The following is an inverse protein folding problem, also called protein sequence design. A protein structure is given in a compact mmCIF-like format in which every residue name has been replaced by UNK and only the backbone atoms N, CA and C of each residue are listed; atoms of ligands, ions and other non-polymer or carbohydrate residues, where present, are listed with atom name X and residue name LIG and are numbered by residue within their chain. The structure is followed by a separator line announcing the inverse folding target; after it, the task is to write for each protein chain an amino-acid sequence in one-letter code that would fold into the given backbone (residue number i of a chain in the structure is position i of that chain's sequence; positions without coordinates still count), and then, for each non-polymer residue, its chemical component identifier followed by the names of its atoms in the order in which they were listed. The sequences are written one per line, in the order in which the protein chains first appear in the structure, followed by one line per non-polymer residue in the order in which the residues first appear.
data_IF_314256603960
#
_entry.id   IF_314256603960
#
_cell.length_a   1.000
_cell.length_b   1.000
_cell.length_c   1.000
_cell.angle_alpha   90.00
_cell.angle_beta   90.00
_cell.angle_gamma   90.00
#
_symmetry.space_group_name_H-M   'P 1'
#
loop_
_entity.id
_entity.type
_entity.pdbx_description
1 polymer ?
#
# COMPACT_ATOMS: atom_id res chain seq x y z
N UNK A 1 20.34 -11.05 5.39
CA UNK A 1 19.82 -11.61 7.13
C UNK A 1 18.39 -11.41 6.74
N UNK A 2 17.65 -11.59 8.01
CA UNK A 2 16.02 -10.95 8.26
C UNK A 2 15.59 -10.16 9.01
N UNK A 3 15.28 -9.26 8.35
CA UNK A 3 14.86 -8.29 9.21
C UNK A 3 14.01 -8.67 10.74
N UNK A 4 14.49 -8.08 11.92
CA UNK A 4 14.16 -7.99 12.76
C UNK A 4 12.64 -8.03 13.22
N UNK A 5 11.85 -6.73 12.65
CA UNK A 5 10.11 -6.85 12.04
C UNK A 5 9.44 -8.27 11.28
N UNK A 6 10.30 -8.41 10.59
CA UNK A 6 9.85 -9.58 10.07
C UNK A 6 9.85 -10.68 10.50
N UNK A 7 10.54 -10.92 11.45
CA UNK A 7 11.00 -12.28 12.03
C UNK A 7 10.67 -12.35 13.12
N UNK A 8 9.80 -11.02 13.98
CA UNK A 8 8.71 -10.38 14.89
C UNK A 8 7.19 -11.15 14.43
N UNK A 9 7.37 -10.38 13.59
CA UNK A 9 5.72 -10.99 12.73
C UNK A 9 5.59 -12.34 12.62
N UNK A 10 6.31 -13.01 11.98
CA UNK A 10 6.29 -14.11 11.55
C UNK A 10 6.14 -15.14 12.59
N UNK A 11 6.71 -14.94 13.68
CA UNK A 11 6.84 -15.38 15.03
C UNK A 11 4.95 -15.03 15.74
N UNK A 12 4.72 -13.73 15.74
CA UNK A 12 2.82 -13.64 15.74
C UNK A 12 2.32 -14.56 15.20
N UNK A 13 2.99 -14.53 13.67
CA UNK A 13 1.82 -14.95 12.52
C UNK A 13 1.67 -16.75 12.44
N UNK A 14 2.73 -17.17 13.31
CA UNK A 14 2.99 -18.88 13.16
C UNK A 14 2.39 -19.40 14.47
N UNK A 15 2.44 -18.40 15.63
CA UNK A 15 2.25 -19.10 17.08
C UNK A 15 1.02 -19.60 17.15
N UNK A 16 0.77 -20.50 18.09
CA UNK A 16 -0.51 -21.77 18.64
C UNK A 16 -1.82 -20.66 18.67
N UNK A 17 -2.97 -20.70 18.05
CA UNK A 17 -4.05 -19.75 18.26
C UNK A 17 -4.47 -19.95 19.68
N UNK A 18 -4.25 -20.90 20.85
CA UNK A 18 -4.57 -20.74 22.18
C UNK A 18 -3.37 -20.29 22.96
N UNK A 19 -2.02 -19.53 22.50
CA UNK A 19 -1.47 -19.28 23.57
C UNK A 19 -1.00 -17.74 23.40
N UNK A 20 -2.00 -17.21 22.63
CA UNK A 20 -1.84 -15.67 22.32
C UNK A 20 -3.15 -14.70 22.94
N UNK A 21 -3.45 -14.04 23.53
CA UNK A 21 -4.55 -13.32 23.51
C UNK A 21 -4.50 -12.07 22.73
N UNK A 22 -3.37 -11.90 22.27
CA UNK A 22 -3.23 -10.88 21.12
C UNK A 22 -3.98 -11.36 19.51
N UNK A 23 -4.38 -12.52 19.57
CA UNK A 23 -4.76 -13.15 18.31
C UNK A 23 -6.21 -12.68 17.98
N UNK A 24 -6.90 -12.93 19.18
CA UNK A 24 -8.36 -12.46 19.18
C UNK A 24 -8.47 -11.25 18.78
N UNK A 25 -7.91 -10.56 17.95
CA UNK A 25 -7.89 -9.12 18.02
C UNK A 25 -7.55 -8.96 16.12
N UNK A 26 -7.26 -9.62 15.52
CA UNK A 26 -6.73 -9.80 14.45
C UNK A 26 -7.43 -10.29 13.03
N UNK A 27 -8.41 -9.21 12.14
CA UNK A 27 -8.86 -9.38 11.19
C UNK A 27 -8.46 -10.45 10.09
N UNK A 28 -6.92 -10.41 10.07
CA UNK A 28 -6.28 -11.13 9.02
C UNK A 28 -4.80 -11.65 9.40
N UNK A 29 -4.80 -13.21 9.61
CA UNK A 29 -3.35 -13.75 9.74
C UNK A 29 -3.23 -14.44 8.85
N UNK A 30 -1.82 -14.00 7.92
CA UNK A 30 -0.99 -14.52 7.03
C UNK A 30 0.22 -15.60 7.35
N UNK A 31 0.31 -16.46 6.66
CA UNK A 31 1.70 -17.30 7.14
C UNK A 31 2.00 -18.17 6.20
N UNK A 32 3.07 -18.27 6.25
CA UNK A 32 4.22 -18.71 4.76
C UNK A 32 3.63 -18.62 3.98
N UNK A 33 2.83 -17.75 3.47
CA UNK A 33 2.25 -17.93 2.03
C UNK A 33 3.43 -17.61 1.04
N UNK A 34 3.07 -18.52 -0.30
CA UNK A 34 4.08 -18.90 -1.37
C UNK A 34 2.92 -19.12 -2.68
N UNK A 35 3.55 -18.24 -3.22
CA UNK A 35 3.22 -18.89 -5.18
C UNK A 35 4.15 -18.78 -5.93
N UNK A 36 4.28 -20.10 -6.85
CA UNK A 36 4.93 -20.61 -7.91
C UNK A 36 4.14 -20.74 -9.11
N UNK A 37 4.31 -19.90 -10.32
CA UNK A 37 4.05 -20.03 -11.35
C UNK A 37 5.10 -20.88 -12.38
N UNK A 38 4.08 -21.49 -13.26
CA UNK A 38 4.85 -22.43 -14.67
C UNK A 38 5.32 -21.34 -15.35
N UNK A 39 6.70 -21.52 -15.68
CA UNK A 39 7.24 -20.74 -16.94
C UNK A 39 7.11 -20.93 -18.06
N UNK A 40 6.14 -19.98 -18.64
CA UNK A 40 5.90 -20.34 -20.06
C UNK A 40 7.15 -20.66 -21.43
N UNK A 41 7.01 -21.56 -22.25
CA UNK A 41 8.05 -21.11 -23.16
C UNK A 41 9.59 -22.30 -22.89
N UNK A 42 9.51 -22.73 -21.99
CA UNK A 42 10.81 -23.62 -21.77
C UNK A 42 11.09 -24.94 -22.42
N UNK A 43 11.94 -24.97 -22.88
CA UNK A 43 13.15 -26.10 -23.50
C UNK A 43 13.14 -26.66 -22.46
N UNK A 44 13.26 -28.31 -22.40
CA UNK A 44 13.64 -28.82 -21.66
C UNK A 44 15.21 -28.77 -21.23
N UNK A 45 16.15 -27.75 -21.05
CA UNK A 45 17.55 -27.40 -21.29
C UNK A 45 17.51 -26.71 -19.81
N UNK A 46 16.60 -25.89 -19.55
CA UNK A 46 16.36 -24.34 -18.82
C UNK A 46 16.32 -25.41 -16.88
N UNK A 47 17.24 -24.78 -16.04
CA UNK A 47 17.68 -25.25 -14.86
C UNK A 47 16.12 -24.70 -14.05
N UNK A 48 15.14 -23.76 -14.37
CA UNK A 48 14.35 -23.15 -13.66
C UNK A 48 12.69 -23.24 -13.89
N UNK A 49 12.26 -24.16 -14.17
CA UNK A 49 11.00 -24.28 -14.99
C UNK A 49 10.00 -23.47 -14.03
N UNK A 50 9.83 -22.84 -13.44
CA UNK A 50 8.86 -22.16 -12.29
C UNK A 50 9.73 -20.59 -12.05
N UNK A 51 8.73 -19.74 -11.95
CA UNK A 51 8.42 -18.51 -11.17
C UNK A 51 8.17 -18.39 -9.92
N UNK A 52 8.96 -18.08 -9.27
CA UNK A 52 8.60 -17.86 -7.27
C UNK A 52 8.10 -16.41 -6.90
N UNK A 53 6.62 -16.23 -7.66
CA UNK A 53 6.17 -14.61 -7.01
C UNK A 53 6.06 -14.08 -5.89
N UNK A 54 5.86 -15.48 -4.84
CA UNK A 54 6.00 -15.00 -3.73
C UNK A 54 6.62 -15.74 -2.97
N UNK A 55 7.08 -15.48 -1.48
CA UNK A 55 8.29 -17.19 -1.69
C UNK A 55 8.70 -16.97 0.26
N UNK A 56 6.84 -16.75 0.83
CA UNK A 56 6.84 -17.27 2.56
C UNK A 56 6.59 -16.18 2.80
N UNK A 57 5.49 -15.59 2.85
CA UNK A 57 5.30 -13.79 3.43
C UNK A 57 4.05 -14.29 4.29
N UNK A 58 5.07 -13.63 5.75
CA UNK A 58 3.73 -13.70 6.44
C UNK A 58 3.88 -12.42 7.93
N UNK A 59 2.64 -12.07 7.89
CA UNK A 59 2.07 -10.79 8.70
C UNK A 59 0.73 -11.09 9.44
N UNK A 60 0.25 -10.20 10.52
CA UNK A 60 -1.02 -10.13 11.00
C UNK A 60 -1.85 -9.02 10.80
N UNK A 61 -2.78 -8.57 10.95
CA UNK A 61 -2.81 -7.03 10.52
C UNK A 61 -4.95 -7.18 11.67
N UNK A 62 -4.56 -6.70 12.59
CA UNK A 62 -5.33 -6.14 13.58
C UNK A 62 -6.83 -5.80 12.97
N UNK A 63 -7.97 -5.69 13.29
CA UNK A 63 -9.11 -4.39 13.25
C UNK A 63 -8.80 -3.58 13.63
N UNK A 64 -9.21 -2.42 12.72
CA UNK A 64 -9.14 -1.21 12.83
C UNK A 64 -7.73 -0.44 12.37
N UNK A 65 -6.44 -1.16 11.75
CA UNK A 65 -5.25 -1.03 11.38
C UNK A 65 -5.42 -0.72 9.82
N UNK A 66 -4.85 -0.06 9.34
CA UNK A 66 -4.65 -0.13 8.15
C UNK A 66 -3.05 -0.52 7.86
N UNK A 67 -2.65 -1.68 7.04
CA UNK A 67 -1.31 -2.43 6.68
C UNK A 67 -0.91 -1.71 5.37
N UNK A 68 0.08 -1.44 4.74
CA UNK A 68 0.76 -0.67 3.79
C UNK A 68 1.49 -2.12 3.64
N UNK A 69 1.37 -2.48 1.98
CA UNK A 69 2.03 -3.63 1.32
C UNK A 69 3.25 -3.05 0.38
N UNK A 70 4.33 -2.42 0.41
CA UNK A 70 5.09 -1.45 -0.39
C UNK A 70 5.85 -2.37 -0.95
N UNK A 71 6.41 -2.23 -2.50
CA UNK A 71 7.40 -2.92 -3.33
C UNK A 71 7.46 -2.14 -4.87
N UNK A 72 8.50 -2.41 -5.40
CA UNK A 72 8.43 -1.91 -6.83
C UNK A 72 7.42 -2.93 -7.36
N UNK A 73 7.38 -2.80 -8.81
CA UNK A 73 6.36 -3.76 -9.73
C UNK A 73 6.93 -4.80 -9.87
N UNK A 74 6.41 -5.98 -9.99
CA UNK A 74 7.15 -7.49 -10.15
C UNK A 74 7.40 -7.53 -8.51
N UNK A 75 7.30 -7.10 -7.69
CA UNK A 75 7.71 -7.33 -5.96
C UNK A 75 6.35 -8.73 -5.10
N UNK A 76 5.65 -9.22 -6.10
CA UNK A 76 4.70 -9.95 -5.48
C UNK A 76 3.47 -9.41 -5.30
N UNK A 77 3.59 -8.32 -4.85
CA UNK A 77 2.13 -7.66 -4.15
C UNK A 77 1.03 -8.15 -4.46
N UNK A 78 0.38 -7.83 -5.78
CA UNK A 78 -0.72 -8.22 -6.25
C UNK A 78 -1.20 -9.62 -6.35
N UNK A 79 -0.22 -10.33 -6.82
CA UNK A 79 -0.03 -12.24 -6.36
C UNK A 79 -0.61 -12.26 -5.23
N UNK A 80 -0.08 -11.58 -4.02
CA UNK A 80 -0.44 -11.55 -2.60
C UNK A 80 -1.98 -11.12 -2.40
N UNK A 81 -2.44 -10.21 -2.96
CA UNK A 81 -3.36 -9.63 -2.42
C UNK A 81 -4.57 -10.78 -3.52
N UNK A 82 -4.39 -11.46 -4.73
CA UNK A 82 -5.13 -12.33 -5.56
C UNK A 82 -5.32 -13.74 -4.65
N UNK A 83 -4.32 -14.15 -4.20
CA UNK A 83 -4.47 -15.34 -2.98
C UNK A 83 -5.10 -14.91 -1.67
N UNK A 84 -4.91 -13.83 -1.52
CA UNK A 84 -5.93 -13.49 0.01
C UNK A 84 -7.14 -13.08 -0.54
N UNK A 85 -7.82 -12.97 -1.87
CA UNK A 85 -8.98 -12.74 -1.73
C UNK A 85 -9.32 -13.83 -2.68
N UNK A 86 -8.68 -14.85 -2.47
CA UNK A 86 -9.23 -16.33 -3.09
C UNK A 86 -9.59 -16.32 -4.52
N UNK A 87 -8.82 -15.00 -5.27
CA UNK A 87 -8.73 -15.77 -6.77
C UNK A 87 -8.43 -16.71 -7.94
N UNK A 88 -6.99 -17.33 -6.69
CA UNK A 88 -6.43 -18.74 -6.71
C UNK A 88 -5.62 -19.22 -5.49
N UNK A 89 -6.20 -20.54 -5.46
CA UNK A 89 -4.56 -20.83 -3.97
C UNK A 89 -3.30 -20.71 -4.18
N UNK A 90 -2.83 -20.25 -2.92
CA UNK A 90 -1.48 -20.30 -2.66
C UNK A 90 -0.87 -21.97 -3.51
N UNK A 91 0.38 -21.74 -3.16
CA UNK A 91 1.11 -22.93 -3.74
C UNK A 91 1.32 -23.30 -2.44
N UNK A 92 1.82 -22.55 -1.17
CA UNK A 92 1.61 -23.10 0.21
C UNK A 92 1.13 -22.25 0.97
N UNK A 93 1.40 -22.36 2.08
CA UNK A 93 0.89 -21.51 3.22
C UNK A 93 -0.18 -21.24 3.68
N UNK A 94 -0.71 -20.13 4.36
CA UNK A 94 -2.50 -20.34 4.73
C UNK A 94 -2.77 -18.93 5.05
N UNK A 95 -3.84 -18.44 4.97
CA UNK A 95 -4.25 -17.44 5.49
C UNK A 95 -5.84 -17.32 5.87
N UNK A 96 -6.06 -16.58 7.58
CA UNK A 96 -7.30 -16.66 8.17
C UNK A 96 -7.88 -15.46 8.30
N UNK A 97 -8.94 -14.78 7.89
CA UNK A 97 -9.88 -13.63 7.59
C UNK A 97 -10.54 -14.33 8.99
N UNK A 98 -10.83 -13.46 10.05
CA UNK A 98 -11.29 -13.80 11.17
C UNK A 98 -12.74 -12.34 11.00
N UNK A 99 -13.74 -12.29 10.93
CA UNK A 99 -15.13 -11.66 11.34
C UNK A 99 -15.47 -11.12 12.75
N UNK A 100 -15.51 -10.03 12.67
CA UNK A 100 -16.23 -9.23 13.96
C UNK A 100 -17.16 -10.31 14.27
N UNK A 101 -16.84 -10.89 15.84
CA UNK A 101 -17.81 -11.24 16.29
C UNK A 101 -18.17 -13.05 16.09
N UNK A 102 -17.44 -13.49 15.22
CA UNK A 102 -16.62 -14.86 14.99
C UNK A 102 -15.41 -15.25 15.30
N UNK A 103 -14.55 -15.53 16.60
CA UNK A 103 -13.51 -16.01 16.72
C UNK A 103 -12.42 -16.51 16.52
N UNK A 104 -13.21 -17.49 15.47
CA UNK A 104 -12.74 -19.19 14.94
C UNK A 104 -12.50 -18.67 13.77
N UNK A 105 -12.95 -17.57 13.55
CA UNK A 105 -11.82 -17.17 11.47
C UNK A 105 -12.15 -17.92 10.40
N UNK A 106 -11.76 -18.38 9.19
CA UNK A 106 -12.04 -18.84 7.90
C UNK A 106 -10.99 -18.78 7.39
N UNK A 107 -10.49 -19.87 6.83
CA UNK A 107 -9.34 -20.30 6.16
C UNK A 107 -9.55 -20.09 4.98
N UNK A 108 -8.72 -19.52 3.89
CA UNK A 108 -9.10 -19.05 2.47
C UNK A 108 -8.59 -20.49 1.79
N UNK A 109 -8.58 -21.16 2.27
CA UNK A 109 -8.19 -22.87 1.29
C UNK A 109 -9.25 -23.26 1.60
N UNK A 110 -9.80 -23.62 2.96
CA UNK A 110 -11.15 -24.90 3.25
C UNK A 110 -12.01 -23.75 3.12
N UNK A 111 -12.81 -22.90 3.79
CA UNK A 111 -13.64 -22.16 3.84
C UNK A 111 -14.04 -20.73 3.05
N UNK A 112 -13.42 -20.66 1.52
CA UNK A 112 -13.03 -20.02 0.80
C UNK A 112 -14.77 -19.05 0.42
N UNK A 113 -15.89 -19.70 0.31
CA UNK A 113 -16.89 -19.04 0.35
C UNK A 113 -17.27 -18.52 1.39
N UNK A 114 -16.93 -18.51 2.53
CA UNK A 114 -17.38 -17.89 4.04
C UNK A 114 -16.03 -16.67 4.32
N UNK A 115 -15.12 -16.83 3.51
CA UNK A 115 -14.00 -15.63 3.17
C UNK A 115 -14.45 -14.81 2.45
N UNK A 116 -14.62 -14.94 1.19
CA UNK A 116 -15.37 -14.15 0.28
C UNK A 116 -16.64 -13.48 0.39
N UNK A 117 -17.28 -13.74 1.96
CA UNK A 117 -18.39 -13.00 2.09
C UNK A 117 -18.05 -11.45 3.35
N UNK A 118 -16.90 -11.76 3.79
CA UNK A 118 -15.89 -11.21 4.84
C UNK A 118 -14.89 -10.18 3.95
N UNK A 119 -14.58 -10.22 3.36
CA UNK A 119 -13.40 -10.05 2.03
C UNK A 119 -14.26 -9.17 1.52
N UNK A 120 -13.60 -7.75 1.02
CA UNK A 120 -13.75 -6.87 0.28
C UNK A 120 -12.00 -6.44 -0.94
N UNK A 121 -12.27 -6.28 -2.25
CA UNK A 121 -11.17 -5.99 -2.76
C UNK A 121 -11.48 -5.26 -4.05
N UNK A 122 -10.66 -4.08 -3.59
CA UNK A 122 -10.41 -3.08 -4.41
C UNK A 122 -8.98 -3.38 -6.04
N UNK A 123 -9.46 -3.89 -6.84
CA UNK A 123 -8.14 -4.20 -8.16
C UNK A 123 -7.53 -3.23 -8.29
N UNK A 124 -6.01 -3.23 -9.12
CA UNK A 124 -5.62 -1.93 -9.58
C UNK A 124 -6.36 -1.56 -10.82
N UNK A 125 -7.07 -2.17 -11.81
CA UNK A 125 -7.83 -1.74 -12.80
C UNK A 125 -9.27 -2.08 -12.48
N UNK A 126 -9.91 -1.05 -12.80
CA UNK A 126 -11.36 -0.45 -12.45
C UNK A 126 -12.07 -1.66 -13.23
N UNK A 127 -12.84 -2.48 -12.70
CA UNK A 127 -13.72 -3.48 -13.13
C UNK A 127 -15.51 -2.83 -13.34
N UNK A 128 -15.50 -2.26 -14.13
CA UNK A 128 -17.27 -1.49 -14.06
C UNK A 128 -17.26 -1.55 -15.16
N UNK A 129 -18.37 -1.88 -15.43
CA UNK A 129 -19.65 -1.90 -16.63
C UNK A 129 -20.03 -0.73 -17.37
N UNK A 130 -19.40 0.20 -18.26
CA UNK A 130 -19.31 1.02 -18.40
C UNK A 130 -21.16 1.98 -18.75
N UNK A 131 -22.33 0.60 -19.16
CA UNK A 131 -23.45 1.00 -19.27
C UNK A 131 -24.21 1.32 -18.09
N UNK A 132 -23.75 0.94 -16.95
CA UNK A 132 -24.30 0.41 -15.41
C UNK A 132 -23.60 2.03 -14.71
N UNK A 133 -25.01 2.60 -14.19
CA UNK A 133 -24.75 3.57 -13.19
C UNK A 133 -23.93 3.06 -11.87
N UNK A 134 -23.36 3.99 -10.96
CA UNK A 134 -22.72 4.12 -9.63
C UNK A 134 -24.00 3.05 -8.75
N UNK A 135 -25.54 3.87 -8.63
CA UNK A 135 -26.65 3.32 -7.58
C UNK A 135 -26.86 1.76 -8.62
N UNK A 136 -26.91 1.53 -9.53
CA UNK A 136 -26.60 0.09 -10.36
C UNK A 136 -25.27 -0.76 -10.00
N UNK A 137 -24.26 -0.88 -9.67
CA UNK A 137 -22.94 -1.44 -9.62
C UNK A 137 -23.13 -1.53 -7.87
N UNK A 138 -23.81 -0.35 -7.06
CA UNK A 138 -23.75 -0.53 -5.55
C UNK A 138 -24.76 -1.94 -5.17
N UNK A 139 -26.06 -1.55 -6.36
CA UNK A 139 -27.51 -2.23 -5.81
C UNK A 139 -26.93 -3.78 -5.94
N UNK A 140 -26.08 -4.19 -7.08
CA UNK A 140 -25.60 -5.13 -7.80
C UNK A 140 -25.00 -6.08 -6.55
N UNK A 141 -23.63 -5.39 -6.34
CA UNK A 141 -22.84 -6.25 -5.28
C UNK A 141 -23.60 -6.23 -3.76
N UNK A 142 -24.06 -5.31 -3.70
CA UNK A 142 -25.01 -5.68 -2.42
C UNK A 142 -25.89 -6.77 -2.16
N UNK A 143 -26.39 -7.34 -3.56
CA UNK A 143 -27.16 -8.18 -3.98
C UNK A 143 -26.55 -9.48 -3.77
N UNK A 144 -25.94 -9.44 -4.52
CA UNK A 144 -24.57 -10.69 -4.78
C UNK A 144 -24.32 -10.93 -3.06
N UNK A 145 -24.17 -10.22 -2.47
CA UNK A 145 -23.77 -9.94 -0.57
C UNK A 145 -24.81 -10.83 0.17
N UNK A 146 -26.03 -10.83 -0.46
CA UNK A 146 -27.60 -11.22 0.04
C UNK A 146 -28.04 -10.43 0.85
N UNK A 147 -27.86 -8.84 0.88
CA UNK A 147 -28.75 -7.20 1.27
C UNK A 147 -30.09 -7.86 0.62
N UNK A 148 -30.75 -7.31 1.76
CA UNK A 148 -32.34 -7.50 1.68
C UNK A 148 -32.52 -6.13 1.04
N UNK A 149 -33.55 -5.06 -0.55
CA UNK A 149 -33.48 -3.95 -1.27
C UNK A 149 -33.68 -3.14 -0.13
N UNK A 150 -33.97 -2.52 0.89
CA UNK A 150 -34.41 -1.71 1.51
C UNK A 150 -32.67 -0.96 2.30
N UNK A 151 -31.81 -2.49 2.56
CA UNK A 151 -30.16 -2.23 3.22
C UNK A 151 -29.65 -1.95 1.81
N UNK A 152 -29.66 -2.92 0.72
CA UNK A 152 -29.02 -2.35 -0.60
C UNK A 152 -29.23 -0.90 -0.54
N UNK A 153 -30.16 -0.36 -0.67
CA UNK A 153 -30.18 1.12 -0.81
C UNK A 153 -29.59 2.10 -0.32
N UNK A 154 -29.94 2.10 0.91
CA UNK A 154 -29.53 2.92 2.15
C UNK A 154 -27.73 2.68 2.23
N UNK A 155 -27.32 1.26 1.96
CA UNK A 155 -25.78 1.19 1.59
C UNK A 155 -25.44 2.18 0.75
N UNK A 156 -25.81 1.86 -0.95
CA UNK A 156 -25.36 2.89 -2.13
C UNK A 156 -25.68 3.70 -1.71
N UNK A 157 -26.65 4.66 -0.78
CA UNK A 157 -27.01 6.16 -1.20
C UNK A 157 -25.61 6.65 0.11
N UNK A 158 -25.59 5.68 1.38
CA UNK A 158 -24.42 6.13 2.15
C UNK A 158 -23.02 6.25 1.63
N UNK A 159 -22.15 5.12 0.72
CA UNK A 159 -21.44 4.94 -0.24
C UNK A 159 -21.27 6.15 -0.92
N UNK A 160 -21.86 6.37 -1.94
CA UNK A 160 -22.35 7.33 -2.44
C UNK A 160 -21.61 8.62 -1.97
N UNK A 161 -22.43 9.37 -0.70
CA UNK A 161 -22.13 10.16 -0.25
C UNK A 161 -20.96 10.32 0.52
N UNK A 162 -20.55 9.16 1.16
CA UNK A 162 -18.91 9.29 1.67
C UNK A 162 -18.04 9.61 0.65
N UNK A 163 -18.16 9.19 -0.41
CA UNK A 163 -17.29 9.08 -1.54
C UNK A 163 -17.32 10.31 -2.41
N UNK A 164 -18.47 11.18 -2.20
CA UNK A 164 -18.66 12.72 -3.14
C UNK A 164 -18.70 12.20 -4.57
N UNK A 165 -19.10 11.18 -4.67
CA UNK A 165 -19.68 10.67 -6.15
C UNK A 165 -21.45 11.00 -6.57
N UNK A 166 -21.71 11.59 -5.42
CA UNK A 166 -23.55 12.45 -6.07
C UNK A 166 -24.14 12.63 -7.31
N UNK A 167 -23.06 13.84 -8.00
CA UNK A 167 -23.11 14.17 -9.08
C UNK A 167 -23.23 13.06 -10.10
N UNK A 168 -22.63 12.10 -9.68
CA UNK A 168 -22.21 11.01 -10.82
C UNK A 168 -22.94 9.84 -11.00
N UNK A 169 -24.02 9.92 -9.57
CA UNK A 169 -24.90 8.59 -9.11
C UNK A 169 -25.65 7.73 -9.88
N UNK A 170 -26.37 8.57 -11.31
CA UNK A 170 -26.82 8.29 -12.02
C UNK A 170 -26.72 8.39 -13.59
N UNK A 171 -25.40 8.44 -13.32
CA UNK A 171 -24.80 8.69 -15.11
C UNK A 171 -23.77 7.59 -15.44
N UNK A 172 -24.18 7.15 -16.64
CA UNK A 172 -23.46 5.62 -17.04
C UNK A 172 -21.87 6.16 -16.28
N UNK A 173 -20.83 4.94 -15.77
CA UNK A 173 -20.04 4.88 -15.42
C UNK A 173 -18.54 4.78 -16.26
N UNK A 174 -19.44 4.89 -17.94
CA UNK A 174 -18.57 5.03 -19.36
C UNK A 174 -17.87 6.57 -19.24
N UNK A 175 -18.87 7.51 -18.53
CA UNK A 175 -18.72 8.48 -18.60
C UNK A 175 -17.87 9.58 -17.40
N UNK A 176 -17.39 8.36 -16.59
CA UNK A 176 -16.77 9.14 -15.76
C UNK A 176 -15.27 9.36 -16.05
N UNK A 177 -14.79 10.16 -14.43
CA UNK A 177 -13.29 10.57 -14.92
C UNK A 177 -12.89 9.48 -14.17
N UNK A 178 -11.11 9.09 -14.66
CA UNK A 178 -10.76 8.04 -13.70
C UNK A 178 -10.50 8.09 -12.34
N UNK A 179 -10.32 9.45 -11.61
CA UNK A 179 -10.84 9.13 -10.24
C UNK A 179 -11.99 9.58 -9.75
N UNK A 180 -12.96 9.47 -10.55
CA UNK A 180 -14.57 9.13 -10.16
C UNK A 180 -14.60 7.52 -10.12
N UNK A 181 -14.03 6.52 -11.46
CA UNK A 181 -14.35 5.32 -11.76
C UNK A 181 -13.47 4.54 -10.38
N UNK A 182 -12.13 5.28 -9.76
CA UNK A 182 -11.55 4.92 -8.84
C UNK A 182 -12.22 4.46 -7.30
N UNK A 183 -12.82 5.97 -6.94
CA UNK A 183 -13.65 6.37 -5.77
C UNK A 183 -15.08 4.90 -5.99
N UNK A 184 -15.77 4.69 -7.44
CA UNK A 184 -16.53 3.56 -7.53
C UNK A 184 -16.21 2.27 -7.26
N UNK A 185 -15.02 1.82 -7.54
CA UNK A 185 -14.07 0.94 -7.31
C UNK A 185 -13.90 0.39 -6.05
N UNK A 186 -13.30 1.45 -4.97
CA UNK A 186 -13.32 1.27 -3.62
C UNK A 186 -15.13 1.01 -3.01
N UNK A 187 -16.22 1.99 -3.65
CA UNK A 187 -16.94 1.55 -2.98
C UNK A 187 -17.51 0.50 -3.20
N UNK A 188 -17.13 -0.32 -4.02
CA UNK A 188 -17.95 -1.77 -4.51
C UNK A 188 -17.17 -2.30 -3.46
N UNK A 189 -15.87 -2.39 -3.23
CA UNK A 189 -14.92 -2.85 -1.97
C UNK A 189 -15.36 -2.89 -0.86
N UNK A 190 -16.11 -1.94 -0.54
CA UNK A 190 -16.84 -1.62 1.03
C UNK A 190 -18.41 -1.87 0.92
N UNK A 191 -19.03 -3.17 0.11
CA UNK A 191 -20.30 -3.27 0.04
C UNK A 191 -20.21 -4.49 0.60
N UNK A 192 -21.09 -4.59 2.07
CA UNK A 192 -21.18 -5.96 2.62
C UNK A 192 -20.18 -5.84 3.95
N UNK A 193 -20.08 -4.49 4.18
CA UNK A 193 -18.94 -4.75 5.94
C UNK A 193 -18.46 -5.67 5.49
N UNK A 194 -17.40 -5.73 5.18
CA UNK A 194 -16.53 -6.46 5.21
C UNK A 194 -15.08 -6.76 5.81
N UNK A 195 -14.90 -7.57 6.76
CA UNK A 195 -13.89 -7.97 7.77
C UNK A 195 -12.45 -6.97 7.81
N UNK A 196 -11.95 -7.80 6.40
CA UNK A 196 -11.00 -7.29 5.81
C UNK A 196 -11.09 -6.77 4.13
N UNK A 197 -10.39 -5.56 4.15
CA UNK A 197 -10.67 -5.07 2.32
C UNK A 197 -9.26 -4.82 1.99
N UNK A 198 -8.79 -5.31 1.12
CA UNK A 198 -7.76 -5.43 0.03
C UNK A 198 -7.92 -4.06 -0.87
N UNK A 199 -7.04 -3.14 -1.09
CA UNK A 199 -6.97 -2.13 -1.88
C UNK A 199 -5.23 -2.11 -2.59
N UNK A 200 -5.85 -2.81 -4.12
CA UNK A 200 -4.54 -2.49 -4.92
C UNK A 200 -4.22 -1.73 -5.60
N UNK A 201 -2.86 -0.53 -5.09
CA UNK A 201 -3.06 0.71 -5.48
C UNK A 201 -4.12 2.27 -5.66
N UNK A 202 -4.72 2.11 -4.36
CA UNK A 202 -6.08 2.48 -4.59
C UNK A 202 -5.94 3.92 -5.21
N UNK A 203 -5.37 4.76 -4.76
CA UNK A 203 -4.96 6.33 -5.21
C UNK A 203 -4.15 6.46 -6.87
N UNK A 204 -4.01 5.35 -7.47
CA UNK A 204 -3.13 5.40 -8.84
C UNK A 204 -4.05 6.34 -9.69
N UNK A 205 -2.93 7.39 -10.33
CA UNK A 205 -3.45 8.19 -11.32
C UNK A 205 -5.33 9.06 -11.02
N UNK A 206 -5.15 9.32 -9.83
CA UNK A 206 -6.09 10.53 -9.23
C UNK A 206 -5.28 11.23 -8.76
N UNK A 207 -5.69 12.43 -9.03
CA UNK A 207 -5.25 13.99 -8.81
C UNK A 207 -5.25 14.14 -7.31
N UNK A 208 -4.52 15.34 -7.19
CA UNK A 208 -4.37 15.55 -5.65
C UNK A 208 -5.73 15.53 -4.80
N UNK A 209 -6.79 16.19 -5.03
CA UNK A 209 -7.60 16.62 -4.31
C UNK A 209 -8.62 15.02 -4.17
N UNK A 210 -9.11 14.65 -5.23
CA UNK A 210 -9.70 13.30 -5.41
C UNK A 210 -9.24 12.47 -4.18
N UNK A 211 -7.74 12.29 -4.08
CA UNK A 211 -6.79 11.19 -3.66
C UNK A 211 -7.10 11.73 -2.18
N UNK A 212 -7.14 13.19 -1.45
CA UNK A 212 -7.23 13.31 -0.48
C UNK A 212 -8.73 13.03 0.52
N UNK A 213 -9.53 13.03 -0.61
CA UNK A 213 -11.03 12.69 -0.49
C UNK A 213 -10.95 11.15 0.30
N UNK A 214 -10.38 10.22 -1.10
CA UNK A 214 -10.12 9.28 -0.96
C UNK A 214 -9.65 8.65 0.75
N UNK A 215 -8.80 9.34 0.74
CA UNK A 215 -7.79 9.25 1.84
C UNK A 215 -8.54 9.30 2.86
N UNK A 216 -9.50 9.97 3.23
CA UNK A 216 -10.09 10.20 4.22
C UNK A 216 -11.43 9.27 4.39
N UNK A 217 -11.88 9.11 3.58
CA UNK A 217 -12.68 8.30 4.07
C UNK A 217 -12.51 6.60 4.24
N UNK A 218 -10.71 6.47 3.52
CA UNK A 218 -10.49 4.79 4.12
C UNK A 218 -9.74 5.43 5.50
N UNK A 219 -9.26 6.36 5.66
CA UNK A 219 -9.31 6.60 7.46
C UNK A 219 -10.14 6.20 7.97
N UNK A 220 -11.50 6.59 8.17
CA UNK A 220 -12.59 6.36 8.47
C UNK A 220 -13.49 5.20 8.87
N UNK A 221 -13.14 4.89 7.39
CA UNK A 221 -13.19 2.89 7.13
C UNK A 221 -12.32 2.35 8.01
N UNK A 222 -11.42 2.50 8.16
CA UNK A 222 -10.14 1.76 8.81
C UNK A 222 -10.63 1.32 10.41
N UNK A 223 -11.07 2.28 11.03
CA UNK A 223 -11.88 1.92 12.23
C UNK A 223 -12.76 0.40 12.63
N UNK A 224 -13.59 0.13 11.66
CA UNK A 224 -14.06 -0.85 12.33
C UNK A 224 -14.09 -1.96 11.24
N UNK A 225 -12.32 -1.96 10.43
CA UNK A 225 -12.38 -3.34 9.82
C UNK A 225 -10.43 -3.12 9.32
N UNK A 226 -10.17 -4.17 9.00
CA UNK A 226 -8.64 -3.89 8.48
C UNK A 226 -8.40 -3.74 6.93
N UNK A 227 -7.64 -2.79 6.88
CA UNK A 227 -7.46 -2.59 5.17
C UNK A 227 -5.80 -2.74 5.26
N UNK A 228 -5.67 -3.37 4.24
CA UNK A 228 -4.26 -3.52 3.34
C UNK A 228 -4.32 -3.17 2.32
N UNK A 229 -3.61 -2.21 1.86
CA UNK A 229 -3.41 -1.74 0.41
C UNK A 229 -2.07 -2.31 0.12
N UNK A 230 -2.05 -1.89 -1.16
CA UNK A 230 -0.65 -1.78 -1.83
C UNK A 230 -0.28 -0.74 -2.21
N UNK A 231 0.81 -0.18 -2.10
CA UNK A 231 1.42 0.94 -3.02
C UNK A 231 2.96 0.92 -3.59
N UNK A 232 3.47 2.09 -4.05
CA UNK A 232 4.95 2.27 -4.87
C UNK A 232 5.07 4.09 -3.65
N UNK A 233 4.29 4.27 -3.70
CA UNK A 233 4.10 5.91 -2.94
C UNK A 233 3.88 5.71 -1.49
N UNK A 234 5.25 5.98 -1.29
CA UNK A 234 5.59 6.48 0.41
C UNK A 234 4.46 6.93 1.54
N UNK A 235 4.45 8.42 0.56
CA UNK A 235 3.32 9.32 0.71
C UNK A 235 1.71 8.46 1.17
N UNK A 236 1.38 8.06 0.54
CA UNK A 236 0.31 7.12 0.65
C UNK A 236 -0.03 6.21 1.91
N UNK A 237 1.01 5.25 2.25
CA UNK A 237 1.45 4.71 3.33
C UNK A 237 2.11 5.69 4.99
N UNK A 238 2.30 6.75 4.35
CA UNK A 238 2.39 7.51 5.42
C UNK A 238 1.04 8.14 6.33
N UNK A 239 0.37 8.25 5.04
CA UNK A 239 -1.14 9.12 5.39
C UNK A 239 -1.90 8.43 5.83
N UNK A 240 -1.54 6.87 5.35
CA UNK A 240 -3.28 5.74 5.78
C UNK A 240 -2.69 4.51 6.33
N UNK A 241 -1.67 4.34 6.84
CA UNK A 241 -1.35 3.16 7.04
C UNK A 241 -0.60 3.36 8.66
N UNK A 242 -0.63 2.23 9.55
CA UNK A 242 0.00 2.80 10.90
C UNK A 242 1.12 1.51 11.25
N UNK A 243 1.72 0.47 9.85
CA UNK A 243 2.39 -0.32 10.12
C UNK A 243 3.05 -0.82 8.44
N UNK A 244 3.80 -0.69 7.88
CA UNK A 244 3.81 -1.37 6.56
C UNK A 244 4.98 -2.43 6.26
N UNK A 245 4.88 -3.24 5.57
CA UNK A 245 5.70 -4.29 4.94
C UNK A 245 6.42 -3.94 3.57
N UNK A 246 7.92 -3.68 3.19
CA UNK A 246 8.65 -3.76 2.63
C UNK A 246 8.81 -5.02 1.34
N UNK A 247 8.23 -5.29 0.26
CA UNK A 247 8.48 -6.16 -0.26
C UNK A 247 9.44 -6.51 -1.23
N UNK A 248 10.37 -7.25 -1.87
CA UNK A 248 11.43 -7.44 -3.02
C UNK A 248 11.19 -8.83 -3.10
N UNK A 249 11.33 -9.14 -4.06
CA UNK A 249 11.59 -10.22 -4.94
C UNK A 249 10.76 -11.87 -4.21
N UNK A 250 9.52 -11.25 -4.07
CA UNK A 250 8.56 -12.08 -3.30
C UNK A 250 8.48 -12.15 -1.83
N UNK A 251 9.17 -11.70 -1.03
CA UNK A 251 10.09 -11.96 0.51
C UNK A 251 9.56 -10.65 0.81
N UNK A 252 9.15 -10.12 2.54
CA UNK A 252 8.99 -9.34 3.25
C UNK A 252 10.33 -8.76 3.51
N UNK A 253 11.00 -7.70 3.38
CA UNK A 253 12.49 -7.35 3.85
C UNK A 253 12.54 -6.57 4.94
N UNK A 254 11.29 -5.55 4.94
CA UNK A 254 11.21 -4.62 6.51
C UNK A 254 9.86 -5.04 6.55
N UNK A 255 9.39 -4.50 7.99
CA UNK A 255 8.10 -4.68 8.70
C UNK A 255 8.04 -4.34 9.75
N UNK A 256 7.08 -3.02 9.89
CA UNK A 256 6.85 -2.48 11.50
C UNK A 256 6.41 -0.89 10.48
N UNK A 257 6.07 -0.16 12.05
CA UNK A 257 5.58 0.94 12.05
C UNK A 257 6.25 2.04 10.82
N UNK A 258 5.63 2.70 10.21
CA UNK A 258 6.02 3.89 8.86
C UNK A 258 7.26 4.71 9.75
N UNK A 259 7.07 5.35 11.13
CA UNK A 259 8.22 6.05 11.40
C UNK A 259 9.69 5.29 11.65
N UNK A 260 9.36 3.92 12.43
CA UNK A 260 10.20 3.45 12.31
C UNK A 260 11.29 2.81 10.79
N UNK A 261 10.43 2.72 10.00
CA UNK A 261 10.97 2.24 8.68
C UNK A 261 11.46 3.19 7.81
N UNK A 262 11.64 4.01 8.41
CA UNK A 262 11.69 5.49 7.49
C UNK A 262 13.26 5.77 8.79
N UNK A 263 13.06 5.80 9.80
CA UNK A 263 14.54 6.17 10.53
C UNK A 263 15.56 4.96 10.08
N UNK A 264 15.55 3.38 10.23
CA UNK A 264 15.96 2.34 10.04
C UNK A 264 16.73 2.60 8.52
N UNK A 265 15.69 2.51 7.14
CA UNK A 265 15.74 2.33 5.89
C UNK A 265 15.66 3.53 5.34
N UNK A 266 15.60 4.89 5.68
CA UNK A 266 15.30 5.50 5.17
C UNK A 266 16.31 5.97 4.53
N UNK A 267 16.86 6.42 2.90
CA UNK A 267 18.41 6.64 3.03
C UNK A 267 18.74 8.43 3.64
N UNK A 268 18.53 8.96 4.31
CA UNK A 268 18.64 10.20 5.08
C UNK A 268 17.64 11.31 4.21
N UNK A 269 18.08 12.47 4.02
CA UNK A 269 17.47 13.84 3.53
C UNK A 269 17.78 13.53 1.91
N UNK A 270 17.31 14.38 1.05
CA UNK A 270 17.25 14.50 -0.67
C UNK A 270 17.75 16.23 -0.27
N UNK A 271 18.67 16.67 -0.79
CA UNK A 271 19.03 18.12 -0.60
C UNK A 271 19.04 18.78 -2.11
N UNK A 272 17.76 19.61 -2.85
CA UNK A 272 18.28 19.91 -4.19
C UNK A 272 18.53 21.36 -3.62
N UNK A 273 19.64 21.51 -4.26
CA UNK A 273 20.26 22.74 -4.41
C UNK A 273 20.29 23.20 -6.33
N UNK A 274 19.73 24.81 -6.49
CA UNK A 274 19.72 25.84 -7.61
C UNK A 274 21.29 26.42 -7.45
N UNK A 275 22.01 26.41 -8.51
CA UNK A 275 22.96 26.63 -8.32
C UNK A 275 23.46 28.31 -9.55
N UNK A 276 23.84 29.03 -9.04
CA UNK A 276 24.24 30.15 -10.42
C UNK A 276 25.23 29.54 -11.76
N UNK A 277 24.76 29.98 -12.60
CA UNK A 277 26.05 29.63 -13.15
C UNK A 277 27.12 29.86 -13.18
N UNK A 278 28.61 28.62 -13.52
CA UNK A 278 29.49 28.58 -13.39
C UNK A 278 30.12 28.61 -11.82
N UNK A 279 29.15 28.58 -10.56
CA UNK A 279 29.45 28.60 -9.35
C UNK A 279 29.26 26.69 -8.73
N UNK A 280 28.64 25.52 -9.99
CA UNK A 280 28.51 24.58 -9.33
C UNK A 280 30.24 23.22 -8.72
N UNK A 281 31.09 23.69 -9.37
CA UNK A 281 32.57 23.43 -8.99
C UNK A 281 32.58 23.69 -7.35
N UNK A 282 32.43 25.20 -7.06
CA UNK A 282 32.32 25.57 -5.67
C UNK A 282 31.26 25.72 -4.69
N UNK A 283 30.41 25.11 -5.05
CA UNK A 283 29.44 24.64 -4.31
C UNK A 283 29.59 22.95 -4.00
N UNK A 284 30.09 22.13 -5.23
CA UNK A 284 30.27 20.82 -4.81
C UNK A 284 31.24 20.34 -3.81
N UNK A 285 32.53 21.40 -3.89
CA UNK A 285 33.47 21.40 -3.36
C UNK A 285 33.56 21.53 -1.55
N UNK A 286 32.39 23.10 -1.66
CA UNK A 286 31.94 23.07 -0.33
C UNK A 286 30.40 21.85 0.30
N UNK A 287 29.96 21.19 -0.41
CA UNK A 287 29.36 19.92 0.05
C UNK A 287 30.25 19.11 0.99
N UNK A 288 31.45 18.68 -0.24
CA UNK A 288 32.36 17.82 0.00
C UNK A 288 32.62 17.66 1.36
N UNK A 289 33.37 19.08 1.43
CA UNK A 289 33.84 19.32 2.95
C UNK A 289 33.41 19.23 4.07
N UNK A 290 32.25 20.51 3.95
CA UNK A 290 31.58 20.73 4.84
C UNK A 290 30.20 19.36 5.58
N UNK A 291 29.73 18.91 4.93
CA UNK A 291 28.89 17.58 5.05
C UNK A 291 29.43 16.53 4.91
N UNK A 292 30.04 15.64 5.87
CA UNK A 292 30.45 14.52 5.99
C UNK A 292 29.21 13.28 5.64
N UNK A 293 29.38 12.56 4.23
CA UNK A 293 28.35 11.64 4.09
C UNK A 293 27.76 11.88 3.14
N UNK A 294 27.75 12.96 2.81
CA UNK A 294 26.70 13.82 1.36
C UNK A 294 27.22 12.88 0.15
N UNK A 295 26.13 12.32 -0.63
CA UNK A 295 26.57 11.14 -1.81
C UNK A 295 25.64 12.16 -2.96
N UNK A 296 26.32 12.72 -3.94
CA UNK A 296 25.90 13.24 -5.09
C UNK A 296 24.87 12.42 -5.97
N UNK A 297 23.33 12.53 -5.79
CA UNK A 297 22.94 11.53 -7.49
C UNK A 297 22.01 12.15 -8.22
N UNK A 298 22.07 13.41 -8.78
CA UNK A 298 21.86 13.96 -9.77
C UNK A 298 23.12 15.15 -9.77
N UNK A 299 23.80 15.43 -11.54
CA UNK A 299 24.58 16.53 -11.32
C UNK A 299 23.83 17.32 -12.70
N UNK A 300 23.37 18.36 -12.81
CA UNK A 300 22.92 18.92 -14.03
C UNK A 300 23.56 20.16 -13.84
N UNK A 301 23.61 21.38 -15.02
CA UNK A 301 23.97 22.50 -15.56
C UNK A 301 23.82 23.35 -14.35
N UNK A 302 22.59 23.44 -13.66
CA UNK A 302 22.23 23.97 -12.25
C UNK A 302 21.96 23.93 -11.19
N UNK A 303 21.61 22.86 -11.48
CA UNK A 303 21.06 21.92 -10.34
C UNK A 303 21.79 20.41 -9.98
N UNK A 304 21.74 20.29 -8.57
CA UNK A 304 22.94 19.59 -7.50
C UNK A 304 21.64 18.78 -6.62
N UNK A 305 22.09 17.81 -6.91
CA UNK A 305 20.70 16.83 -5.81
C UNK A 305 21.95 16.22 -5.68
N UNK A 306 21.66 15.86 -3.24
CA UNK A 306 22.73 15.04 -2.93
C UNK A 306 21.47 14.18 -1.70
N UNK A 307 22.04 13.19 -1.99
CA UNK A 307 21.29 12.25 -0.96
C UNK A 307 22.32 12.49 0.93
N UNK A 308 21.86 12.74 1.92
CA UNK A 308 22.56 13.69 3.45
C UNK A 308 21.59 12.59 3.94
N UNK A 309 23.20 12.05 4.78
CA UNK A 309 22.24 11.94 6.00
C UNK A 309 21.84 11.99 7.29
N UNK A 310 20.60 11.81 8.16
CA UNK A 310 20.01 12.51 9.04
C UNK A 310 21.02 13.02 10.09
N UNK A 311 22.20 13.08 10.09
CA UNK A 311 23.02 14.17 11.00
C UNK A 311 23.53 15.08 10.12
N UNK A 312 23.46 15.01 9.21
CA UNK A 312 23.76 15.89 8.38
C UNK A 312 23.14 17.44 8.01
N UNK A 313 21.86 17.30 8.55
CA UNK A 313 20.74 17.89 8.30
C UNK A 313 21.10 19.44 8.50
N UNK A 314 21.48 19.34 9.43
CA UNK A 314 21.55 21.02 10.80
C UNK A 314 23.12 21.70 10.35
N UNK A 315 23.74 21.11 9.88
CA UNK A 315 25.14 21.15 9.21
C UNK A 315 24.66 21.79 7.82
N UNK A 316 23.89 21.60 7.21
CA UNK A 316 23.99 21.43 5.65
C UNK A 316 22.59 22.94 5.76
N UNK A 317 21.96 22.88 7.03
CA UNK A 317 21.20 24.74 7.03
C UNK A 317 22.16 25.54 7.78
N UNK A 318 22.93 25.28 8.67
CA UNK A 318 24.08 26.10 8.85
C UNK A 318 24.99 26.98 7.90
N UNK A 319 25.31 26.12 7.13
CA UNK A 319 26.13 26.04 5.20
C UNK A 319 25.25 27.04 4.35
N UNK A 320 24.16 26.71 4.13
CA UNK A 320 23.25 27.46 3.67
C UNK A 320 22.92 28.85 4.02
N UNK A 321 22.75 29.25 5.19
CA UNK A 321 22.60 29.92 6.01
C UNK A 321 23.59 31.29 5.98
N UNK A 322 24.95 30.44 5.87
CA UNK A 322 25.62 31.36 6.09
C UNK A 322 26.15 32.27 4.91
N UNK A 323 26.36 33.76 5.49
CA UNK A 323 26.10 35.06 4.48
C UNK A 323 27.09 34.75 3.35
N UNK A 324 28.42 34.08 3.75
CA UNK A 324 29.49 33.86 2.59
C UNK A 324 29.34 33.32 1.82
N UNK A 325 28.15 32.62 1.93
CA UNK A 325 27.45 31.61 0.49
C UNK A 325 26.45 31.85 0.00
N UNK A 326 25.75 32.91 0.42
CA UNK A 326 24.45 33.63 -0.35
C UNK A 326 24.50 34.13 -1.26
N UNK A 327 25.90 33.58 -2.61
CA UNK A 327 25.81 34.20 -4.08
C UNK A 327 25.54 32.74 -4.70
N UNK A 328 26.23 31.60 -3.87
CA UNK A 328 26.53 30.39 -4.56
C UNK A 328 25.40 29.70 -4.79
N UNK A 329 24.42 29.44 -4.14
CA UNK A 329 22.92 28.92 -4.45
C UNK A 329 21.84 29.83 -4.47
N UNK A 330 20.98 29.59 -5.36
CA UNK A 330 20.16 30.47 -5.86
C UNK A 330 18.62 30.08 -4.90
N UNK A 331 18.57 29.03 -4.94
CA UNK A 331 17.31 28.16 -3.91
C UNK A 331 17.80 26.64 -3.53
N UNK A 332 17.04 26.26 -2.43
CA UNK A 332 17.24 24.97 -1.68
C UNK A 332 16.07 24.26 -1.32
N UNK A 333 15.99 23.12 -1.68
CA UNK A 333 14.88 22.50 -0.78
C UNK A 333 15.60 21.35 -0.28
N UNK A 334 15.06 20.82 0.87
CA UNK A 334 15.24 19.98 1.48
C UNK A 334 13.97 19.00 2.06
N UNK A 335 13.98 17.47 1.22
CA UNK A 335 12.96 16.59 1.38
C UNK A 335 13.10 15.14 1.89
#
# INVERSE_FOLDING_TARGET
DEDAGVAAERAVANADPGLSSDRSQSALVVRNLRKRYPRRGHSCADTAPFIDAVRGVSFAVPSGECFGLLGVNGAGKTTTFKMLSGQFPPTSGDAIVTPRGDPRGFNILADLARVRQHVGYCPQFDALQGSMTAVDHLLLYASLRGFKASRAVSTARDLIAALGIQKYAHLPASGYSGGTKRKLSVAISLVGDPAVVFLDEPSTGMGPTSRRQLWGVLESTCRRRALVLTSHSMEECEVLCHRAGIMVGGRLRCLGPIQGLKSEHGSGYSLDLRVGDGAIESVRGLIEARVPGATLTEDCATRLRYRLPSSAVARVFALLEDGSNKGLVQDYQLG
#
